data_IF_554147965901
#
_entry.id   IF_554147965901
#
_cell.length_a   1.000
_cell.length_b   1.000
_cell.length_c   1.000
_cell.angle_alpha   90.00
_cell.angle_beta   90.00
_cell.angle_gamma   90.00
#
_symmetry.space_group_name_H-M   'P 1'
#
loop_
_entity.id
_entity.type
_entity.pdbx_description
1 polymer ?
#
# COMPACT_ATOMS: atom_id res chain seq x y z
N UNK A 1 -5.20 24.78 -3.39
CA UNK A 1 -4.97 24.07 -2.59
C UNK A 1 -4.13 22.69 -3.37
N UNK A 2 -3.40 22.25 -2.67
CA UNK A 2 -2.43 20.90 -3.48
C UNK A 2 -2.91 19.96 -2.87
N UNK A 3 -2.93 18.54 -3.55
CA UNK A 3 -3.55 17.21 -3.25
C UNK A 3 -2.41 16.15 -3.72
N UNK A 4 -2.45 15.47 -2.53
CA UNK A 4 -1.68 14.25 -3.65
C UNK A 4 -2.08 12.75 -2.82
N UNK A 5 -3.11 12.23 -3.76
CA UNK A 5 -3.30 10.73 -3.85
C UNK A 5 -2.72 9.70 -3.69
N UNK A 6 -1.51 9.77 -4.50
CA UNK A 6 -0.89 8.46 -5.01
C UNK A 6 0.53 8.23 -4.28
N UNK A 7 -0.17 7.77 -2.62
CA UNK A 7 0.91 7.52 -2.04
C UNK A 7 1.04 5.76 -1.95
N UNK A 8 1.98 5.05 -1.44
CA UNK A 8 2.22 3.70 -0.70
C UNK A 8 2.76 3.31 0.48
N UNK A 9 2.17 2.65 1.33
CA UNK A 9 2.86 2.52 2.96
C UNK A 9 3.69 1.35 2.56
N UNK A 10 3.80 0.19 1.57
CA UNK A 10 4.26 -0.85 1.19
C UNK A 10 5.45 -1.24 1.82
N UNK A 11 6.40 -0.07 2.16
CA UNK A 11 7.92 -0.84 2.61
C UNK A 11 7.45 -0.74 4.07
N UNK A 12 6.90 -0.01 4.82
CA UNK A 12 6.77 -0.39 6.20
C UNK A 12 5.39 -1.00 6.83
N UNK A 13 5.29 -0.58 8.25
CA UNK A 13 4.23 -1.69 8.66
C UNK A 13 2.97 -0.79 8.97
N UNK A 14 1.65 -0.83 9.08
CA UNK A 14 0.61 0.19 9.38
C UNK A 14 1.08 0.87 10.81
N UNK A 15 1.93 1.21 11.63
CA UNK A 15 2.41 1.70 12.05
C UNK A 15 2.69 3.41 11.83
N UNK A 16 1.73 4.48 12.80
CA UNK A 16 2.09 5.33 12.79
C UNK A 16 2.98 6.26 13.00
N UNK A 17 4.31 5.78 13.69
CA UNK A 17 5.72 6.74 13.27
C UNK A 17 5.97 6.33 12.12
N UNK A 18 5.87 5.12 11.27
CA UNK A 18 5.83 5.26 9.68
C UNK A 18 5.45 6.60 9.01
N UNK A 19 3.79 6.48 9.34
CA UNK A 19 3.18 7.29 8.49
C UNK A 19 3.60 8.94 8.71
N UNK A 20 4.01 9.01 9.92
CA UNK A 20 4.32 10.72 10.47
C UNK A 20 5.01 11.09 9.41
N UNK A 21 6.38 10.28 9.01
CA UNK A 21 6.84 10.73 7.79
C UNK A 21 6.16 11.64 6.29
N UNK A 22 5.14 10.99 6.23
CA UNK A 22 3.91 11.13 4.95
C UNK A 22 3.82 13.04 5.34
N UNK A 23 3.22 12.57 6.48
CA UNK A 23 2.45 14.34 6.70
C UNK A 23 3.26 15.23 7.25
N UNK A 24 4.60 15.04 7.97
CA UNK A 24 5.89 15.95 7.85
C UNK A 24 6.10 16.70 6.50
N UNK A 25 6.24 15.79 5.71
CA UNK A 25 6.59 15.99 4.19
C UNK A 25 6.04 16.88 3.54
N UNK A 26 4.47 16.24 3.73
CA UNK A 26 3.56 17.07 2.96
C UNK A 26 3.13 18.89 3.56
N UNK A 27 3.16 18.91 5.18
CA UNK A 27 3.36 20.06 5.33
C UNK A 27 4.39 20.89 5.08
N UNK A 28 5.43 20.46 4.63
CA UNK A 28 6.71 21.43 4.52
C UNK A 28 6.95 21.51 3.01
N UNK A 29 5.78 20.96 2.72
CA UNK A 29 5.54 21.68 0.77
C UNK A 29 4.50 21.74 0.55
N UNK A 30 3.70 22.39 1.52
CA UNK A 30 2.20 22.91 1.32
C UNK A 30 1.08 22.02 0.93
N UNK A 31 1.05 21.10 0.84
CA UNK A 31 -0.08 19.59 0.58
C UNK A 31 -0.65 20.08 1.75
N UNK A 32 -2.46 19.94 1.33
CA UNK A 32 -3.24 20.11 2.09
C UNK A 32 -4.19 19.03 2.37
N UNK A 33 -3.88 18.19 1.50
CA UNK A 33 -4.70 16.54 1.81
C UNK A 33 -3.61 15.83 0.96
N UNK A 34 -3.43 14.59 1.72
CA UNK A 34 -3.03 13.51 1.55
C UNK A 34 -3.25 12.25 1.45
N UNK A 35 -3.43 11.13 0.74
CA UNK A 35 -3.95 9.85 0.57
C UNK A 35 -3.21 8.95 0.03
N UNK A 36 -3.56 7.42 0.32
CA UNK A 36 -2.61 6.14 0.39
C UNK A 36 -3.19 5.34 -0.86
N UNK A 37 -3.14 4.63 -2.00
CA UNK A 37 -3.87 4.21 -3.18
C UNK A 37 -2.87 2.82 -2.91
N UNK A 38 -3.35 1.92 -1.96
CA UNK A 38 -1.88 0.94 -2.14
C UNK A 38 -2.55 0.02 -2.78
N UNK A 39 -1.45 -0.91 -3.19
CA UNK A 39 -1.29 -1.98 -4.12
C UNK A 39 -2.30 -2.97 -4.18
N UNK A 40 -2.71 -3.98 -5.31
CA UNK A 40 -4.09 -4.67 -4.38
C UNK A 40 -3.37 -6.10 -4.16
N UNK A 41 -1.78 -6.36 -4.38
CA UNK A 41 -1.17 -7.48 -4.01
C UNK A 41 -0.53 -7.51 -2.21
N UNK A 42 -0.76 -6.67 -1.73
CA UNK A 42 -1.09 -6.38 -0.25
C UNK A 42 -2.14 -7.00 0.30
N UNK A 43 -3.25 -7.10 -0.71
CA UNK A 43 -4.31 -7.74 0.42
C UNK A 43 -4.81 -8.84 0.34
N UNK A 44 -4.95 -10.21 0.62
CA UNK A 44 -5.28 -11.55 0.74
C UNK A 44 -6.78 -11.38 0.25
N UNK A 45 -7.53 -10.77 -0.34
CA UNK A 45 -9.05 -10.66 -0.66
C UNK A 45 -8.86 -10.58 -2.40
N UNK A 46 -7.93 -9.95 -2.63
CA UNK A 46 -7.25 -10.15 -4.22
C UNK A 46 -5.94 -11.04 -4.86
N UNK A 47 -6.06 -11.99 -3.66
CA UNK A 47 -4.67 -13.00 -3.95
C UNK A 47 -5.24 -14.12 -4.99
N UNK A 48 -6.35 -14.48 -5.16
CA UNK A 48 -6.77 -15.81 -6.45
C UNK A 48 -6.65 -14.56 -7.92
N UNK A 49 -6.78 -12.83 -7.70
CA UNK A 49 -6.78 -12.59 -9.05
C UNK A 49 -5.22 -12.41 -9.29
N UNK A 50 -3.98 -12.47 -8.45
CA UNK A 50 -2.97 -13.01 -9.03
C UNK A 50 -2.79 -14.47 -9.69
N UNK A 51 -3.27 -15.38 -8.76
CA UNK A 51 -2.81 -16.93 -9.53
C UNK A 51 -3.62 -16.78 -10.87
N UNK A 52 -5.30 -16.56 -10.69
CA UNK A 52 -6.00 -16.56 -12.32
C UNK A 52 -4.83 -15.56 -13.57
N UNK A 53 -4.34 -14.57 -13.65
CA UNK A 53 -3.88 -13.92 -14.11
C UNK A 53 -2.19 -13.90 -14.11
N UNK A 54 -1.03 -14.07 -13.47
CA UNK A 54 0.28 -14.48 -13.81
C UNK A 54 0.55 -15.81 -14.32
N UNK A 55 1.23 -15.80 -15.32
CA UNK A 55 2.06 -16.42 -15.74
C UNK A 55 2.99 -17.46 -14.68
N UNK A 56 2.90 -18.30 -14.76
CA UNK A 56 3.22 -19.25 -13.19
C UNK A 56 4.01 -20.49 -14.13
N UNK A 57 4.53 -20.39 -15.25
CA UNK A 57 4.89 -21.96 -15.95
C UNK A 57 6.05 -21.59 -16.05
N UNK A 58 7.19 -22.36 -16.28
CA UNK A 58 8.75 -22.64 -16.17
C UNK A 58 9.50 -21.49 -17.29
N UNK A 59 8.82 -20.42 -18.08
CA UNK A 59 9.17 -19.61 -18.87
C UNK A 59 10.25 -18.84 -17.75
N UNK A 60 10.94 -18.01 -18.29
CA UNK A 60 11.52 -16.72 -17.53
C UNK A 60 10.83 -15.90 -16.89
N UNK A 61 9.49 -15.61 -17.77
CA UNK A 61 8.47 -14.77 -17.13
C UNK A 61 7.68 -15.17 -15.67
N UNK A 62 7.79 -16.54 -15.89
CA UNK A 62 6.70 -17.34 -15.01
C UNK A 62 7.73 -17.87 -13.85
N UNK A 63 8.83 -18.01 -13.81
CA UNK A 63 10.19 -18.02 -12.50
C UNK A 63 9.97 -16.67 -12.02
N UNK A 64 9.80 -15.63 -12.78
CA UNK A 64 10.52 -14.22 -12.29
C UNK A 64 8.91 -14.12 -11.83
N UNK A 65 7.98 -13.99 -11.76
CA UNK A 65 6.46 -13.70 -11.46
C UNK A 65 6.06 -14.34 -10.32
N UNK A 66 6.51 -16.03 -10.16
CA UNK A 66 6.61 -16.66 -8.90
C UNK A 66 7.16 -16.07 -8.11
N UNK A 67 8.58 -15.74 -8.31
CA UNK A 67 9.75 -15.16 -7.29
C UNK A 67 9.26 -14.23 -7.01
N UNK A 68 8.51 -13.42 -7.61
CA UNK A 68 7.84 -12.14 -7.17
C UNK A 68 6.39 -11.80 -6.00
N UNK A 69 5.42 -13.27 -6.39
CA UNK A 69 4.13 -13.82 -5.72
C UNK A 69 4.78 -13.89 -4.13
N UNK A 70 6.23 -14.36 -4.18
CA UNK A 70 6.15 -14.78 -2.74
C UNK A 70 7.04 -13.85 -1.30
N UNK A 71 7.49 -12.75 -1.45
CA UNK A 71 7.96 -11.79 -0.97
C UNK A 71 6.52 -10.49 -0.49
N UNK A 72 6.52 -10.25 0.62
CA UNK A 72 5.94 -8.98 0.68
C UNK A 72 4.20 -9.07 0.33
N UNK A 73 3.46 -10.07 -0.19
CA UNK A 73 2.30 -10.00 -1.04
C UNK A 73 1.20 -10.13 -0.03
N UNK A 74 -0.20 -10.03 0.19
CA UNK A 74 -1.18 -10.66 1.35
C UNK A 74 -1.00 -10.00 2.57
N UNK A 75 -0.12 -9.20 3.10
CA UNK A 75 0.25 -8.87 4.47
C UNK A 75 -0.99 -8.03 5.22
N UNK A 76 -1.82 -7.79 4.78
CA UNK A 76 -2.83 -6.79 5.42
C UNK A 76 -4.26 -7.03 4.86
N UNK A 77 -5.37 -6.92 5.33
CA UNK A 77 -6.69 -6.77 4.78
C UNK A 77 -7.03 -5.70 4.75
N UNK A 78 -8.48 -5.69 3.79
CA UNK A 78 -8.71 -4.22 3.60
C UNK A 78 -9.32 -3.54 5.08
N UNK A 79 -9.88 -4.20 5.63
CA UNK A 79 -10.69 -3.62 7.13
C UNK A 79 -9.10 -3.56 7.80
N UNK A 80 -8.05 -3.80 7.75
CA UNK A 80 -6.75 -3.41 8.41
C UNK A 80 -6.61 -2.16 7.93
N UNK A 81 -6.10 -2.13 6.86
CA UNK A 81 -6.28 -0.95 5.84
C UNK A 81 -7.06 0.23 6.18
N UNK A 82 -7.84 0.02 5.96
CA UNK A 82 -9.41 1.49 6.10
C UNK A 82 -9.01 1.49 7.83
N UNK A 83 -8.90 0.56 8.63
CA UNK A 83 -9.07 0.95 9.95
C UNK A 83 -7.63 1.89 10.63
N UNK A 84 -6.38 1.59 9.94
CA UNK A 84 -5.36 2.36 9.83
C UNK A 84 -5.52 3.63 8.75
N UNK A 85 -6.18 3.96 8.11
CA UNK A 85 -6.24 4.66 7.35
C UNK A 85 -7.08 6.21 8.28
N UNK A 86 -8.28 5.53 8.69
CA UNK A 86 -8.92 5.89 9.45
C UNK A 86 -8.92 6.19 10.92
N UNK A 87 -7.46 5.95 11.62
CA UNK A 87 -6.92 6.21 12.40
C UNK A 87 -5.65 7.24 12.18
N UNK A 88 -5.28 7.31 11.11
CA UNK A 88 -4.25 8.79 10.62
C UNK A 88 -5.20 9.62 10.12
N UNK A 89 -6.51 9.48 9.32
CA UNK A 89 -7.30 10.80 9.53
C UNK A 89 -7.99 11.35 10.76
N UNK A 90 -7.83 10.93 11.59
CA UNK A 90 -8.35 11.28 12.77
C UNK A 90 -6.77 11.64 14.02
N UNK A 91 -6.05 11.33 13.13
CA UNK A 91 -5.06 12.31 13.94
C UNK A 91 -4.48 13.56 13.09
N UNK A 92 -4.30 13.46 11.94
CA UNK A 92 -3.85 14.12 10.85
C UNK A 92 -5.45 15.15 10.79
N UNK A 93 -4.26 16.86 10.43
CA UNK A 93 -5.61 17.78 9.76
C UNK A 93 -4.88 17.95 8.56
N UNK A 94 -4.05 17.38 7.97
CA UNK A 94 -3.13 17.00 6.66
C UNK A 94 -3.95 15.97 5.93
#
# INVERSE_FOLDING_TARGET
MRFDYHMHLEYGSYNEDYAEGFFRAAEQRGVYEIGFSEHSHTFPEFEQLYYDDLILDDSVVGQFQRKWLKKNKFKYTLDEYFSFIEKLRKKHKV
#
